data_IF_419595146195
#
_entry.id   IF_419595146195
#
_cell.length_a   1.000
_cell.length_b   1.000
_cell.length_c   1.000
_cell.angle_alpha   90.00
_cell.angle_beta   90.00
_cell.angle_gamma   90.00
#
_symmetry.space_group_name_H-M   'P 1'
#
loop_
_entity.id
_entity.type
_entity.pdbx_description
1 polymer ?
#
# COMPACT_ATOMS: atom_id res chain seq x y z
N UNK A 1 6.13 -20.07 -11.01
CA UNK A 1 4.51 -19.86 -11.96
C UNK A 1 4.83 -19.64 -13.24
N UNK A 2 4.60 -20.46 -14.01
CA UNK A 2 4.77 -20.29 -15.83
C UNK A 2 3.85 -18.99 -15.73
N UNK A 3 3.32 -18.46 -15.23
CA UNK A 3 2.79 -17.06 -15.68
C UNK A 3 3.20 -15.91 -15.46
N UNK A 4 4.31 -15.56 -14.53
CA UNK A 4 4.40 -14.52 -13.78
C UNK A 4 4.31 -12.95 -14.61
N UNK A 5 4.27 -13.21 -16.20
CA UNK A 5 3.80 -12.12 -16.61
C UNK A 5 2.48 -11.55 -16.84
N UNK A 6 1.85 -12.77 -17.24
CA UNK A 6 0.51 -12.43 -16.79
C UNK A 6 -0.46 -12.04 -15.70
N UNK A 7 0.45 -12.85 -14.23
CA UNK A 7 0.22 -11.76 -13.21
C UNK A 7 0.30 -10.22 -13.03
N UNK A 8 1.39 -10.04 -13.66
CA UNK A 8 1.67 -8.47 -13.56
C UNK A 8 1.00 -7.93 -14.70
N UNK A 9 0.87 -8.04 -15.41
CA UNK A 9 -0.12 -7.52 -16.36
C UNK A 9 -1.66 -7.42 -15.88
N UNK A 10 -2.17 -8.59 -14.90
CA UNK A 10 -3.43 -8.09 -13.84
C UNK A 10 -3.42 -6.94 -12.89
N UNK A 11 -1.72 -7.00 -12.69
CA UNK A 11 -1.79 -6.19 -11.57
C UNK A 11 -1.77 -4.45 -12.02
N UNK A 12 -1.54 -4.85 -13.10
CA UNK A 12 -1.25 -3.25 -14.00
C UNK A 12 -2.46 -2.88 -14.48
N UNK A 13 -3.64 -4.09 -15.05
CA UNK A 13 -4.95 -3.49 -15.61
C UNK A 13 -5.86 -3.05 -14.16
N UNK A 14 -5.33 -3.63 -12.36
CA UNK A 14 -6.33 -3.59 -11.77
C UNK A 14 -5.71 -1.88 -10.99
N UNK A 15 -4.99 -1.46 -11.25
CA UNK A 15 -3.83 -0.34 -10.99
C UNK A 15 -4.93 0.79 -11.72
N UNK A 16 -5.00 0.42 -13.15
CA UNK A 16 -5.67 1.74 -14.03
C UNK A 16 -7.17 1.62 -13.85
N UNK A 17 -7.87 0.87 -13.29
CA UNK A 17 -9.23 0.74 -12.64
C UNK A 17 -9.19 1.76 -11.30
N UNK A 18 -8.15 1.17 -10.44
CA UNK A 18 -8.29 2.00 -9.20
C UNK A 18 -8.05 3.59 -9.66
N UNK A 19 -7.01 3.68 -10.54
CA UNK A 19 -6.55 5.42 -10.98
C UNK A 19 -7.74 6.09 -11.31
N UNK A 20 -8.91 5.57 -11.87
CA UNK A 20 -10.28 5.80 -12.62
C UNK A 20 -10.87 6.07 -11.22
N UNK A 21 -11.10 5.11 -10.25
CA UNK A 21 -12.27 5.28 -8.98
C UNK A 21 -11.67 5.96 -8.08
N UNK A 22 -10.45 6.33 -8.18
CA UNK A 22 -9.85 7.38 -6.83
C UNK A 22 -10.32 8.11 -6.48
N UNK A 23 -10.98 9.55 -7.53
CA UNK A 23 -11.69 10.63 -7.60
C UNK A 23 -13.17 10.79 -6.81
N UNK A 24 -13.78 9.24 -7.10
CA UNK A 24 -15.14 9.07 -7.04
C UNK A 24 -15.00 8.81 -5.56
N UNK A 25 -14.30 7.94 -5.36
CA UNK A 25 -13.75 7.76 -3.50
C UNK A 25 -13.79 8.44 -2.97
N UNK A 26 -12.70 9.01 -3.41
CA UNK A 26 -12.19 10.56 -2.69
C UNK A 26 -13.13 11.45 -2.27
N UNK A 27 -14.20 11.87 -2.99
CA UNK A 27 -15.13 12.39 -2.55
C UNK A 27 -16.17 12.15 -1.61
N UNK A 28 -16.59 10.92 -1.78
CA UNK A 28 -17.34 10.18 -0.49
C UNK A 28 -17.17 9.56 0.59
N UNK A 29 -15.53 9.02 0.74
CA UNK A 29 -14.81 8.90 2.14
C UNK A 29 -13.84 9.42 2.56
N UNK A 30 -13.37 10.56 1.77
CA UNK A 30 -12.29 11.93 2.15
C UNK A 30 -10.92 10.75 2.37
N UNK A 31 -10.02 11.40 2.40
CA UNK A 31 -8.85 11.38 2.07
C UNK A 31 -8.15 10.36 3.14
N UNK A 32 -8.51 10.25 4.60
CA UNK A 32 -8.26 9.53 5.74
C UNK A 32 -8.62 7.78 5.89
N UNK A 33 -9.55 7.82 5.51
CA UNK A 33 -10.46 6.79 4.53
C UNK A 33 -10.18 6.06 3.74
N UNK A 34 -9.45 6.56 2.87
CA UNK A 34 -8.96 6.05 1.52
C UNK A 34 -7.54 5.93 1.56
N UNK A 35 -6.86 6.53 2.56
CA UNK A 35 -5.44 5.59 2.49
C UNK A 35 -5.55 4.42 3.95
N UNK A 36 -7.14 4.67 5.00
CA UNK A 36 -6.58 3.23 5.66
C UNK A 36 -6.97 2.44 4.83
N UNK A 37 -8.15 2.51 3.69
CA UNK A 37 -8.25 1.51 3.26
C UNK A 37 -7.41 0.84 2.32
N UNK A 38 -6.08 1.62 1.61
CA UNK A 38 -5.09 1.45 0.87
C UNK A 38 -3.71 0.60 1.83
N UNK A 39 -4.12 0.79 3.30
CA UNK A 39 -3.14 0.14 4.18
C UNK A 39 -3.79 -1.28 4.72
N UNK A 40 -5.28 -1.41 4.45
CA UNK A 40 -5.86 -2.50 4.68
C UNK A 40 -5.84 -3.52 3.92
N UNK A 41 -5.58 -2.57 2.81
CA UNK A 41 -5.37 -3.62 1.89
C UNK A 41 -3.65 -4.27 1.54
N UNK A 42 -2.87 -3.65 1.73
CA UNK A 42 -1.19 -3.84 1.89
C UNK A 42 -1.79 -5.50 3.03
N UNK A 43 -2.70 -5.01 4.16
CA UNK A 43 -2.49 -6.51 5.09
C UNK A 43 -3.68 -7.35 4.44
N UNK A 44 -4.17 -7.02 3.69
CA UNK A 44 -4.70 -8.11 3.14
C UNK A 44 -3.81 -9.15 1.97
N UNK A 45 -3.09 -8.15 1.24
CA UNK A 45 -2.03 -8.52 0.55
C UNK A 45 -0.99 -9.70 0.58
N UNK A 46 -0.42 -9.18 2.17
CA UNK A 46 0.41 -9.73 2.47
C UNK A 46 -0.27 -11.09 3.33
N UNK A 47 -1.11 -11.09 3.82
CA UNK A 47 -2.21 -11.81 4.45
C UNK A 47 -2.28 -13.25 3.14
N UNK A 48 -3.07 -12.89 1.86
CA UNK A 48 -3.09 -13.54 0.76
C UNK A 48 -1.58 -14.68 0.20
N UNK A 49 -0.40 -13.67 0.21
CA UNK A 49 0.37 -14.49 0.04
C UNK A 49 1.25 -15.42 1.14
N UNK A 50 0.86 -14.76 2.59
CA UNK A 50 1.28 -16.15 3.71
C UNK A 50 0.55 -17.31 3.34
N UNK A 51 -1.29 -17.28 3.07
CA UNK A 51 -1.84 -18.62 2.87
C UNK A 51 -1.75 -18.86 1.63
N UNK A 52 -1.57 -18.32 0.21
CA UNK A 52 -1.00 -19.04 -1.21
C UNK A 52 -0.20 -19.80 -0.91
N UNK A 53 -0.19 -20.76 -2.21
CA UNK A 53 0.30 -21.76 -2.08
C UNK A 53 0.85 -22.09 -3.87
N UNK A 54 1.87 -22.53 -4.56
CA UNK A 54 1.23 -23.08 -5.75
C UNK A 54 0.66 -24.09 -6.56
N UNK A 55 -0.20 -24.83 -5.76
CA UNK A 55 -0.95 -25.59 -6.03
C UNK A 55 -2.29 -25.29 -6.06
N UNK A 56 -3.44 -25.45 -5.26
CA UNK A 56 -5.02 -25.01 -5.20
C UNK A 56 -4.84 -23.58 -4.07
N UNK A 57 -4.00 -23.26 -3.97
CA UNK A 57 -3.98 -21.72 -3.51
C UNK A 57 -3.41 -20.62 -4.19
N UNK A 58 -3.40 -21.18 -5.70
CA UNK A 58 -2.83 -19.96 -7.04
C UNK A 58 -4.02 -19.05 -7.07
N UNK A 59 -5.29 -18.99 -6.83
CA UNK A 59 -6.19 -18.11 -6.76
C UNK A 59 -5.81 -16.81 -5.86
N UNK A 60 -5.52 -17.16 -4.82
CA UNK A 60 -4.83 -16.33 -3.73
C UNK A 60 -3.75 -14.94 -4.03
N UNK A 61 -3.04 -15.52 -5.24
CA UNK A 61 -1.80 -14.87 -5.65
C UNK A 61 -2.59 -13.94 -6.70
N UNK A 62 -3.25 -14.35 -7.37
CA UNK A 62 -4.44 -13.68 -8.61
C UNK A 62 -4.80 -11.98 -7.46
N UNK A 63 -6.06 -13.11 -7.03
CA UNK A 63 -6.31 -12.16 -5.56
C UNK A 63 -5.51 -10.48 -5.22
N UNK A 64 -4.39 -11.06 -4.36
CA UNK A 64 -3.23 -10.41 -4.31
C UNK A 64 -3.11 -9.47 -5.42
N UNK A 65 -2.59 -9.78 -6.68
CA UNK A 65 -2.42 -8.52 -7.78
C UNK A 65 -3.44 -7.88 -8.16
N UNK A 66 -4.75 -8.48 -8.12
CA UNK A 66 -5.80 -7.27 -8.04
C UNK A 66 -5.68 -6.76 -6.74
N UNK A 67 -5.73 -6.93 -5.78
CA UNK A 67 -5.49 -6.05 -4.32
C UNK A 67 -4.48 -4.91 -4.88
N UNK A 68 -3.17 -5.11 -5.16
CA UNK A 68 -2.54 -4.74 -5.47
C UNK A 68 -2.55 -3.08 -5.61
N UNK A 69 -3.35 -3.08 -6.61
CA UNK A 69 -4.12 -1.40 -7.37
C UNK A 69 -4.40 -1.11 -6.54
N UNK A 70 -5.64 -1.37 -5.47
CA UNK A 70 -5.93 -0.79 -4.60
C UNK A 70 -4.48 -0.30 -3.45
N UNK A 71 -4.01 -1.10 -3.01
CA UNK A 71 -2.79 -0.70 -2.28
C UNK A 71 -2.13 0.13 -2.33
N UNK A 72 -1.45 0.10 -3.97
CA UNK A 72 -0.67 1.03 -4.17
C UNK A 72 -1.16 2.65 -4.49
N UNK A 73 -2.33 2.63 -5.30
CA UNK A 73 -2.55 3.85 -6.02
C UNK A 73 -3.17 4.69 -4.96
N UNK A 74 -4.20 4.10 -4.21
CA UNK A 74 -5.28 4.38 -3.30
C UNK A 74 -4.38 5.33 -2.42
N UNK A 75 -3.28 4.88 -2.12
CA UNK A 75 -2.25 5.44 -0.49
C UNK A 75 -1.51 6.76 -1.49
N UNK A 76 -0.68 6.32 -2.65
CA UNK A 76 0.50 7.17 -2.97
C UNK A 76 -0.69 8.52 -3.73
N UNK A 77 -1.55 7.81 -4.42
CA UNK A 77 -2.58 9.14 -5.46
C UNK A 77 -3.47 10.14 -4.15
N UNK A 78 -3.79 9.24 -2.73
CA UNK A 78 -4.39 9.82 -2.15
C UNK A 78 -3.16 11.05 -1.17
N UNK A 79 -2.45 10.59 -0.89
CA UNK A 79 -1.04 10.96 -0.04
C UNK A 79 -0.47 12.35 -1.03
N UNK A 80 -0.71 12.34 -2.04
CA UNK A 80 -0.18 13.47 -3.03
C UNK A 80 -1.11 14.60 -3.12
N UNK A 81 -2.04 14.03 -2.97
CA UNK A 81 -3.11 14.85 -3.10
C UNK A 81 -3.65 15.33 -1.66
N UNK A 82 -3.49 14.59 -0.59
CA UNK A 82 -3.24 15.67 0.76
C UNK A 82 -2.01 16.64 0.98
N UNK A 83 -1.33 16.30 0.21
CA UNK A 83 0.09 16.97 0.24
C UNK A 83 0.07 18.46 -0.75
N UNK A 84 -0.53 18.10 -1.82
CA UNK A 84 -0.91 19.36 -2.42
C UNK A 84 -2.50 20.60 -1.71
N UNK A 85 -3.36 19.83 -1.55
CA UNK A 85 -4.29 20.61 -0.58
C UNK A 85 -3.27 21.76 0.67
N UNK A 86 -2.52 20.48 1.34
CA UNK A 86 -1.97 21.44 2.21
C UNK A 86 -0.54 22.34 2.45
N UNK A 87 -0.49 22.35 1.02
CA UNK A 87 0.92 23.79 0.41
C UNK A 87 0.46 24.46 -0.39
N UNK A 88 1.01 25.32 0.11
CA UNK A 88 1.17 26.67 -0.86
C UNK A 88 1.85 26.59 -2.31
N UNK A 89 0.90 26.73 -3.06
CA UNK A 89 1.41 26.84 -4.59
C UNK A 89 2.85 26.89 -4.88
N UNK A 90 3.58 28.25 -4.17
CA UNK A 90 4.76 28.00 -4.58
C UNK A 90 6.04 26.74 -3.82
N UNK A 91 5.12 26.10 -2.68
CA UNK A 91 6.27 25.30 -2.40
C UNK A 91 5.42 23.56 -2.60
N UNK A 92 4.53 23.95 -3.39
CA UNK A 92 4.03 22.39 -3.70
C UNK A 92 5.03 21.08 -4.57
N UNK A 93 5.92 21.89 -5.36
CA UNK A 93 6.86 21.13 -6.31
C UNK A 93 7.37 20.37 -5.11
N UNK A 94 8.36 21.42 -4.20
CA UNK A 94 9.03 20.80 -2.96
C UNK A 94 8.48 19.96 -2.14
N UNK A 95 6.93 19.69 -1.90
CA UNK A 95 6.68 19.24 -0.88
C UNK A 95 6.05 17.55 -1.48
N UNK A 96 5.79 18.11 -2.89
CA UNK A 96 5.58 16.27 -3.71
C UNK A 96 6.95 16.12 -3.64
N UNK A 97 8.18 16.89 -3.94
CA UNK A 97 9.22 15.57 -3.78
C UNK A 97 10.08 15.31 -2.72
N UNK A 98 9.06 15.91 -1.37
CA UNK A 98 10.15 15.23 -0.28
C UNK A 98 8.95 14.44 0.16
N UNK A 99 7.51 14.59 -0.11
CA UNK A 99 6.69 12.75 -0.04
C UNK A 99 7.59 11.70 -0.87
N UNK A 100 7.64 12.13 -2.17
CA UNK A 100 8.22 10.68 -3.05
C UNK A 100 9.25 10.37 -1.92
N UNK A 101 10.47 11.36 -1.61
CA UNK A 101 11.54 10.92 -0.73
C UNK A 101 11.60 10.38 -0.06
N UNK A 102 10.63 10.61 0.84
CA UNK A 102 10.07 9.74 2.17
C UNK A 102 9.13 9.01 1.41
N UNK A 103 8.67 8.46 1.07
CA UNK A 103 7.77 7.22 0.75
C UNK A 103 8.84 6.37 -0.09
N UNK A 104 9.56 6.61 -1.22
CA UNK A 104 9.91 5.81 -2.21
C UNK A 104 11.59 5.68 -2.01
N UNK A 105 11.88 6.36 -1.40
CA UNK A 105 13.39 7.08 -0.47
C UNK A 105 13.69 6.11 0.60
N UNK A 106 13.60 7.14 1.77
CA UNK A 106 13.63 6.47 2.85
C UNK A 106 12.83 5.50 3.04
N UNK A 107 11.26 5.62 3.19
CA UNK A 107 10.61 4.20 3.42
C UNK A 107 11.11 3.20 3.28
N UNK A 108 11.39 3.50 1.42
CA UNK A 108 11.81 1.71 0.71
C UNK A 108 12.83 1.16 1.09
N UNK A 109 13.51 2.49 1.28
CA UNK A 109 15.05 1.77 1.95
C UNK A 109 15.15 1.20 3.11
N UNK A 110 14.43 1.33 4.32
CA UNK A 110 13.87 1.09 5.84
C UNK A 110 12.86 -0.04 5.35
N UNK A 111 12.27 0.15 4.27
CA UNK A 111 11.42 -1.39 4.38
C UNK A 111 12.13 -2.61 3.88
N UNK A 112 12.73 -2.42 2.72
CA UNK A 112 14.06 -3.23 1.91
C UNK A 112 14.70 -3.80 3.16
N UNK A 113 15.70 -2.89 3.66
CA UNK A 113 16.46 -3.81 4.93
C UNK A 113 15.79 -4.30 5.97
N UNK A 114 14.50 -3.90 6.69
CA UNK A 114 14.09 -4.62 7.57
C UNK A 114 13.32 -5.83 6.86
N UNK A 115 12.69 -6.03 5.67
CA UNK A 115 12.47 -7.30 4.85
C UNK A 115 13.25 -8.28 4.66
N UNK A 116 14.55 -7.92 4.53
CA UNK A 116 15.95 -8.60 4.73
C UNK A 116 16.13 -9.59 5.29
N UNK A 117 16.29 -8.59 6.56
CA UNK A 117 16.60 -9.32 7.83
C UNK A 117 15.38 -10.57 8.74
N UNK A 118 13.97 -9.83 8.31
CA UNK A 118 12.96 -10.48 8.57
C UNK A 118 13.21 -12.21 7.93
N UNK A 119 13.56 -11.89 6.19
CA UNK A 119 13.66 -13.40 5.68
C UNK A 119 15.17 -14.26 6.30
N UNK A 120 16.25 -13.12 6.65
CA UNK A 120 17.57 -14.01 7.09
C UNK A 120 17.34 -15.08 8.80
N UNK A 121 16.25 -14.00 9.29
CA UNK A 121 15.70 -14.69 10.63
C UNK A 121 14.71 -16.09 10.11
N UNK A 122 14.18 -15.79 9.12
CA UNK A 122 13.06 -17.11 8.93
C UNK A 122 13.65 -18.04 7.72
N UNK A 123 15.13 -18.06 7.47
CA UNK A 123 16.11 -18.85 7.12
C UNK A 123 16.19 -20.21 7.56
N UNK A 124 16.36 -21.67 7.36
CA UNK A 124 17.10 -22.13 8.30
C UNK A 124 17.58 -23.59 7.28
N UNK A 125 18.57 -23.29 7.61
CA UNK A 125 19.49 -24.35 6.17
C UNK A 125 19.63 -24.12 5.01
N UNK A 126 19.12 -22.88 4.55
CA UNK A 126 19.07 -22.65 3.03
C UNK A 126 17.87 -22.20 2.81
N UNK A 127 16.37 -22.79 3.66
CA UNK A 127 15.28 -22.97 3.05
C UNK A 127 14.29 -21.71 4.30
N UNK A 128 13.71 -20.53 3.25
CA UNK A 128 12.87 -19.64 3.51
C UNK A 128 11.93 -20.39 4.47
N UNK A 129 11.27 -19.84 5.17
CA UNK A 129 9.89 -20.24 5.91
C UNK A 129 9.23 -18.65 4.85
N UNK A 130 8.65 -18.80 3.80
CA UNK A 130 7.76 -17.89 3.29
C UNK A 130 6.70 -17.36 3.83
N UNK A 131 5.89 -18.36 4.53
CA UNK A 131 4.33 -17.87 4.82
C UNK A 131 4.82 -17.46 6.20
N UNK A 132 5.85 -17.64 7.04
CA UNK A 132 5.66 -17.09 8.20
C UNK A 132 6.52 -15.60 7.99
N UNK A 133 7.64 -15.05 6.83
CA UNK A 133 7.72 -14.20 6.70
C UNK A 133 6.53 -12.95 6.38
N UNK A 134 5.79 -14.01 5.28
CA UNK A 134 4.02 -13.06 4.77
C UNK A 134 3.33 -12.75 6.38
N UNK A 135 3.16 -13.60 7.19
CA UNK A 135 2.56 -12.99 8.33
C UNK A 135 2.81 -11.81 8.98
N UNK A 136 4.56 -12.09 9.23
CA UNK A 136 5.09 -10.61 9.70
C UNK A 136 5.27 -9.72 9.11
N UNK A 137 4.66 -9.42 7.46
CA UNK A 137 5.17 -8.39 7.02
C UNK A 137 3.10 -7.89 7.32
N UNK A 138 2.75 -8.68 7.37
CA UNK A 138 0.80 -8.58 7.79
C UNK A 138 0.72 -7.55 8.46
N UNK A 139 1.57 -8.51 9.37
CA UNK A 139 1.21 -7.79 11.34
C UNK A 139 2.28 -6.21 11.24
N UNK A 140 2.98 -6.13 10.99
CA UNK A 140 3.84 -5.41 10.43
C UNK A 140 2.51 -3.53 9.94
N UNK A 141 2.12 -4.44 8.92
CA UNK A 141 1.36 -3.44 8.12
C UNK A 141 -0.25 -3.24 8.90
N UNK A 142 -0.54 -4.14 9.81
CA UNK A 142 -1.82 -4.16 10.46
C UNK A 142 -1.06 -3.53 11.32
N UNK A 143 -0.05 -3.12 11.86
CA UNK A 143 0.24 -2.21 13.42
C UNK A 143 0.13 -0.66 12.71
N UNK A 144 0.94 -0.40 11.58
CA UNK A 144 1.06 0.56 11.04
C UNK A 144 -0.36 1.48 10.60
N UNK A 145 -1.15 0.59 10.19
CA UNK A 145 -2.79 1.21 9.71
C UNK A 145 -3.19 1.40 11.09
N UNK A 146 -3.30 0.92 12.11
CA UNK A 146 -3.55 1.33 13.44
C UNK A 146 -3.25 2.33 13.78
N UNK A 147 -2.24 2.16 13.81
CA UNK A 147 -1.13 4.01 14.22
C UNK A 147 -1.65 4.82 13.53
N UNK A 148 -1.74 4.55 12.42
CA UNK A 148 -1.88 5.84 11.43
C UNK A 148 -3.71 6.36 11.52
N UNK A 149 -4.37 5.32 11.89
CA UNK A 149 -5.74 5.66 12.02
C UNK A 149 -6.09 6.42 13.22
N UNK A 150 -5.16 5.99 14.20
CA UNK A 150 -5.05 6.80 15.72
C UNK A 150 -4.40 8.32 15.69
N UNK A 151 -3.53 8.53 14.65
CA UNK A 151 -2.73 9.70 14.98
C UNK A 151 -2.85 10.77 13.63
N UNK A 152 -2.98 10.03 12.37
CA UNK A 152 -4.01 11.02 11.38
C UNK A 152 -5.16 11.46 11.52
N UNK A 153 -5.02 12.64 11.69
CA UNK A 153 -5.94 13.57 11.65
C UNK A 153 -6.18 14.95 11.18
N UNK A 154 -7.05 14.85 9.59
CA UNK A 154 -7.01 15.39 8.85
C UNK A 154 -7.91 16.52 9.25
N UNK A 155 -7.81 17.81 8.72
CA UNK A 155 -8.22 19.18 9.39
C UNK A 155 -9.19 18.97 8.04
N UNK A 156 -10.31 18.37 8.66
CA UNK A 156 -11.77 19.08 7.91
C UNK A 156 -11.81 20.68 7.28
N UNK A 157 -11.55 21.48 6.29
CA UNK A 157 -11.82 22.43 5.69
C UNK A 157 -13.51 22.30 6.03
N UNK A 158 -13.97 23.15 6.88
CA UNK A 158 -15.69 23.63 6.63
C UNK A 158 -15.48 24.24 5.46
N UNK A 159 -16.34 23.81 4.00
CA UNK A 159 -17.22 24.32 3.35
C UNK A 159 -17.91 25.55 3.79
N UNK A 160 -17.41 26.50 4.11
CA UNK A 160 -18.45 27.86 4.23
C UNK A 160 -18.97 27.99 3.13
N UNK A 161 -20.82 27.23 2.97
CA UNK A 161 -21.12 27.82 1.95
C UNK A 161 -21.62 29.11 2.30
N UNK A 162 -21.23 30.22 1.05
CA UNK A 162 -21.81 31.18 0.82
C UNK A 162 -22.05 31.29 -0.69
#
# INVERSE_FOLDING_TARGET
VNHANMLISLSQISETCCIILIPFIMTRYGIKNVMLIAMMAWVLRFGLFALGNPGSGVWMFILSMIVYGVAFDFFNISGSLFVEQNTDTKQRSSAQGLFMLMTNGIGATIGTLSAQAVVNAYTVDGVTQWAACWYVFAGYALVVAVAFALIFRPKTKKHNEE
#
